data_IF_550927806255
#
_entry.id   IF_550927806255
#
_cell.length_a   1.000
_cell.length_b   1.000
_cell.length_c   1.000
_cell.angle_alpha   90.00
_cell.angle_beta   90.00
_cell.angle_gamma   90.00
#
_symmetry.space_group_name_H-M   'P 1'
#
loop_
_entity.id
_entity.type
_entity.pdbx_description
1 polymer ?
#
# COMPACT_ATOMS: atom_id res chain seq x y z
N UNK A 1 -40.68 24.34 11.07
CA UNK A 1 -39.74 23.29 10.26
C UNK A 1 -38.29 23.91 9.32
N UNK A 2 -37.36 23.47 9.25
CA UNK A 2 -36.35 24.19 8.51
C UNK A 2 -34.98 25.66 9.70
N UNK A 3 -33.70 25.07 8.94
CA UNK A 3 -33.33 25.59 10.22
C UNK A 3 -31.78 24.88 10.56
N UNK A 4 -32.64 23.75 11.19
CA UNK A 4 -31.46 22.52 12.20
C UNK A 4 -31.37 21.56 11.23
N UNK A 5 -32.12 21.41 10.06
CA UNK A 5 -32.12 19.89 8.68
C UNK A 5 -30.85 20.88 7.66
N UNK A 6 -30.93 22.14 7.27
CA UNK A 6 -29.82 22.65 6.40
C UNK A 6 -28.48 22.48 6.65
N UNK A 7 -28.43 22.63 8.19
CA UNK A 7 -27.03 22.86 9.16
C UNK A 7 -26.54 21.03 9.23
N UNK A 8 -27.88 20.32 9.18
CA UNK A 8 -27.12 18.59 9.18
C UNK A 8 -26.79 18.19 7.54
N UNK A 9 -27.24 18.73 6.63
CA UNK A 9 -27.14 18.27 4.91
C UNK A 9 -25.53 19.05 4.62
N UNK A 10 -24.73 19.75 5.12
CA UNK A 10 -23.52 19.94 4.54
C UNK A 10 -22.29 19.65 4.78
N UNK A 11 -22.62 18.32 6.07
CA UNK A 11 -21.25 17.47 5.74
C UNK A 11 -21.08 16.49 4.77
N UNK A 12 -21.84 16.50 4.49
CA UNK A 12 -21.61 15.19 2.77
C UNK A 12 -21.28 15.74 1.90
N UNK A 13 -20.37 17.07 1.99
CA UNK A 13 -19.58 17.45 0.46
C UNK A 13 -18.23 17.65 0.44
N UNK A 14 -17.38 17.26 1.68
CA UNK A 14 -16.04 17.71 2.34
C UNK A 14 -15.36 15.83 1.47
N UNK A 15 -15.74 14.94 1.01
CA UNK A 15 -15.29 13.78 1.08
C UNK A 15 -14.67 13.57 -1.03
N UNK A 16 -14.39 14.60 -0.83
CA UNK A 16 -12.98 14.23 -2.57
C UNK A 16 -12.25 13.92 -2.48
N UNK A 17 -11.80 13.71 -1.03
CA UNK A 17 -10.48 13.23 -0.44
C UNK A 17 -10.20 12.04 -0.09
N UNK A 18 -9.58 10.82 -1.11
CA UNK A 18 -9.04 9.30 -0.74
C UNK A 18 -8.87 9.41 0.64
N UNK A 19 -9.74 8.00 1.52
CA UNK A 19 -9.23 8.10 2.83
C UNK A 19 -7.56 7.88 2.99
N UNK A 20 -7.18 8.08 3.96
CA UNK A 20 -5.40 8.17 4.75
C UNK A 20 -5.04 6.86 4.17
N UNK A 21 -6.12 5.90 4.70
CA UNK A 21 -5.97 4.82 4.73
C UNK A 21 -5.46 3.69 3.53
N UNK A 22 -6.16 4.56 2.43
CA UNK A 22 -5.66 3.93 1.14
C UNK A 22 -4.83 5.09 0.32
N UNK A 23 -4.08 5.76 0.71
CA UNK A 23 -3.12 6.56 0.59
C UNK A 23 -2.07 6.17 0.99
N UNK A 24 -1.96 5.62 1.98
CA UNK A 24 -0.70 4.76 2.96
C UNK A 24 -0.27 3.69 2.29
N UNK A 25 -2.08 2.72 1.82
CA UNK A 25 -1.33 1.10 1.31
C UNK A 25 -0.91 1.85 -0.06
N UNK A 26 -1.28 2.75 -1.03
CA UNK A 26 -0.90 3.00 -2.23
C UNK A 26 0.29 3.11 -2.05
N UNK A 27 1.11 4.07 -1.13
CA UNK A 27 2.49 4.27 -1.55
C UNK A 27 3.16 2.92 -0.72
N UNK A 28 2.82 2.01 0.00
CA UNK A 28 3.39 0.71 0.50
C UNK A 28 3.72 -0.30 -0.88
N UNK A 29 2.22 0.20 -1.98
CA UNK A 29 2.46 -1.17 -2.87
C UNK A 29 3.63 0.09 -4.14
N UNK A 30 3.62 1.47 -4.23
CA UNK A 30 4.54 2.35 -5.10
C UNK A 30 6.25 1.81 -4.67
N UNK A 31 6.23 1.54 -3.56
CA UNK A 31 7.79 1.17 -2.79
C UNK A 31 7.81 0.03 -3.00
N UNK A 32 6.73 -0.87 -2.68
CA UNK A 32 6.87 -2.56 -3.14
C UNK A 32 7.67 -2.55 -4.63
N UNK A 33 6.61 -2.03 -5.51
CA UNK A 33 7.14 -2.42 -6.97
C UNK A 33 8.32 -1.87 -7.51
N UNK A 34 9.03 -0.66 -6.80
CA UNK A 34 10.22 -0.04 -6.69
C UNK A 34 11.17 -1.29 -6.46
N UNK A 35 10.59 -1.64 -5.35
CA UNK A 35 11.94 -2.66 -4.38
C UNK A 35 11.98 -3.95 -5.67
N UNK A 36 10.60 -4.47 -6.49
CA UNK A 36 10.48 -5.42 -6.97
C UNK A 36 11.60 -5.47 -8.30
N UNK A 37 11.47 -3.79 -8.81
CA UNK A 37 12.49 -3.75 -9.79
C UNK A 37 13.64 -3.22 -9.57
N UNK A 38 14.27 -3.06 -8.24
CA UNK A 38 15.80 -2.43 -8.07
C UNK A 38 16.31 -3.69 -8.54
N UNK A 39 17.48 -3.11 -9.09
CA UNK A 39 18.85 -4.01 -9.20
C UNK A 39 19.14 -5.10 -8.11
N UNK A 40 19.53 -6.59 -8.66
CA UNK A 40 20.02 -7.27 -7.52
C UNK A 40 21.15 -7.02 -6.61
N UNK A 41 22.29 -6.05 -7.15
CA UNK A 41 23.31 -5.45 -6.53
C UNK A 41 22.81 -3.89 -5.91
N UNK A 42 21.84 -3.66 -5.96
CA UNK A 42 21.13 -2.53 -5.02
C UNK A 42 21.34 -2.59 -3.69
N UNK A 43 21.76 -1.40 -2.93
CA UNK A 43 21.45 -1.76 -1.82
C UNK A 43 20.21 -1.99 -1.10
N UNK A 44 19.25 -1.52 -1.52
CA UNK A 44 17.76 -1.78 -1.77
C UNK A 44 17.48 -3.45 -1.25
N UNK A 45 17.80 -3.89 -2.49
CA UNK A 45 17.63 -5.29 -2.42
C UNK A 45 18.40 -6.32 -1.29
N UNK A 46 19.92 -5.64 -1.64
CA UNK A 46 20.47 -6.04 0.14
C UNK A 46 20.15 -5.62 1.25
N UNK A 47 19.53 -4.88 1.61
CA UNK A 47 18.74 -4.68 2.54
C UNK A 47 17.59 -5.51 2.69
N UNK A 48 16.82 -5.34 1.79
CA UNK A 48 15.71 -6.29 2.42
C UNK A 48 15.92 -7.71 2.00
N UNK A 49 17.10 -8.28 1.60
CA UNK A 49 17.78 -9.63 1.39
C UNK A 49 18.24 -9.99 2.90
N UNK A 50 18.53 -8.95 3.46
CA UNK A 50 19.31 -9.57 5.02
C UNK A 50 18.60 -10.29 5.94
N UNK A 51 19.09 -11.28 5.76
CA UNK A 51 18.84 -12.30 7.10
C UNK A 51 19.27 -11.51 8.12
N UNK A 52 19.31 -12.00 9.53
CA UNK A 52 19.77 -11.49 10.73
C UNK A 52 19.54 -12.44 11.40
N UNK A 53 20.33 -13.33 11.88
CA UNK A 53 20.88 -14.75 12.71
C UNK A 53 20.55 -14.84 13.76
N UNK A 54 20.30 -13.63 14.67
CA UNK A 54 20.27 -13.63 16.03
C UNK A 54 18.73 -13.42 16.50
N UNK A 55 18.65 -14.32 17.52
CA UNK A 55 17.31 -14.46 18.20
C UNK A 55 16.29 -12.78 18.01
N UNK A 56 15.11 -13.25 17.36
CA UNK A 56 14.83 -11.73 18.01
C UNK A 56 14.50 -11.36 19.33
N UNK A 57 15.16 -9.61 20.01
CA UNK A 57 14.28 -9.18 21.28
C UNK A 57 13.26 -9.36 21.30
N UNK A 58 12.82 -9.92 22.62
CA UNK A 58 10.97 -10.47 23.11
C UNK A 58 10.69 -8.81 23.10
N UNK A 59 9.19 -8.57 22.63
CA UNK A 59 8.68 -7.46 22.63
C UNK A 59 9.02 -6.44 21.36
N UNK A 60 9.67 -7.36 20.06
CA UNK A 60 9.73 -6.78 18.83
C UNK A 60 7.99 -7.13 18.00
N UNK A 61 8.10 -6.38 17.36
CA UNK A 61 6.15 -6.58 16.95
C UNK A 61 7.14 -7.49 15.71
N UNK A 62 5.96 -8.77 15.40
CA UNK A 62 6.51 -9.61 14.26
C UNK A 62 5.75 -9.05 13.13
N UNK A 63 5.53 -8.61 12.37
CA UNK A 63 5.47 -7.80 11.27
C UNK A 63 7.00 -7.03 10.92
N UNK A 64 7.12 -7.66 10.31
CA UNK A 64 8.20 -7.23 8.43
C UNK A 64 7.70 -5.99 7.79
N UNK A 65 8.14 -5.45 7.24
CA UNK A 65 7.89 -4.69 6.41
C UNK A 65 7.31 -5.13 5.28
N UNK A 66 7.92 -6.63 4.71
CA UNK A 66 7.60 -7.59 3.88
C UNK A 66 6.21 -8.37 4.08
N UNK A 67 5.68 -8.80 5.63
CA UNK A 67 4.59 -9.29 5.82
C UNK A 67 3.43 -8.21 5.93
N UNK A 68 3.91 -6.71 6.28
CA UNK A 68 2.74 -5.62 5.93
C UNK A 68 2.10 -5.50 3.79
N UNK A 69 3.36 -5.67 3.07
CA UNK A 69 3.17 -5.87 1.83
C UNK A 69 2.26 -6.98 1.64
N UNK A 70 2.68 -8.00 2.07
CA UNK A 70 2.10 -9.54 1.97
C UNK A 70 0.47 -9.07 2.08
N UNK A 71 0.08 -8.76 3.28
CA UNK A 71 -0.91 -8.32 3.79
C UNK A 71 -1.72 -7.08 2.56
N UNK A 72 -1.45 -6.29 2.59
CA UNK A 72 -1.51 -5.51 1.69
C UNK A 72 -1.95 -5.74 -0.11
N UNK A 73 -1.17 -6.60 -0.39
CA UNK A 73 -1.32 -7.53 -1.51
C UNK A 73 -2.54 -8.50 -1.50
N UNK A 74 -2.53 -8.80 -0.40
CA UNK A 74 -4.01 -10.24 -0.20
C UNK A 74 -5.03 -9.61 -0.64
N UNK A 75 -5.25 -8.56 0.59
CA UNK A 75 -6.29 -7.24 0.39
C UNK A 75 -6.63 -7.10 -0.78
N UNK A 76 -6.33 -7.06 -1.98
CA UNK A 76 -6.07 -6.51 -3.20
C UNK A 76 -6.16 -7.63 -4.00
N UNK A 77 -5.90 -9.33 -3.81
CA UNK A 77 -6.47 -10.51 -4.73
C UNK A 77 -4.74 -10.65 -5.52
N UNK A 78 -3.81 -10.02 -5.31
CA UNK A 78 -2.65 -10.17 -5.80
C UNK A 78 -1.28 -10.40 -5.26
N UNK A 79 -1.27 -11.10 -4.21
CA UNK A 79 -0.46 -11.64 -3.75
C UNK A 79 0.18 -12.69 -4.32
N UNK A 80 -0.21 -13.04 -4.97
CA UNK A 80 0.56 -14.38 -6.25
C UNK A 80 1.18 -13.56 -7.16
N UNK A 81 2.61 -13.91 -7.17
CA UNK A 81 3.70 -13.30 -8.03
C UNK A 81 3.54 -12.07 -8.41
N UNK A 82 3.30 -11.07 -7.16
CA UNK A 82 3.39 -9.31 -7.37
C UNK A 82 5.04 -8.93 -7.67
N UNK A 83 5.56 -9.77 -7.47
CA UNK A 83 7.34 -9.52 -7.95
C UNK A 83 7.02 -9.39 -9.87
N UNK A 84 6.31 -10.08 -10.18
CA UNK A 84 6.40 -10.16 -11.79
C UNK A 84 5.41 -9.31 -12.13
N UNK A 85 4.91 -9.27 -11.48
CA UNK A 85 3.11 -8.40 -12.03
C UNK A 85 4.01 -6.62 -11.49
N UNK A 86 4.90 -6.45 -10.81
CA UNK A 86 5.27 -5.37 -10.70
C UNK A 86 6.40 -4.63 -11.63
N UNK A 87 6.39 -6.28 -12.14
CA UNK A 87 7.96 -5.46 -13.87
C UNK A 87 7.00 -4.75 -14.64
N UNK A 88 5.77 -5.17 -15.18
CA UNK A 88 4.59 -4.27 -15.56
C UNK A 88 4.43 -2.82 -15.18
N UNK A 89 5.20 -1.69 -15.85
CA UNK A 89 4.73 -0.33 -14.61
C UNK A 89 4.08 0.32 -14.80
N UNK A 90 3.11 -0.31 -16.35
CA UNK A 90 1.73 0.35 -16.74
C UNK A 90 0.47 -0.47 -15.70
N UNK A 91 0.83 -1.70 -15.55
CA UNK A 91 -0.34 -2.38 -14.90
C UNK A 91 0.08 -2.19 -13.43
N UNK A 92 1.25 -1.82 -12.79
CA UNK A 92 1.53 -1.86 -11.47
C UNK A 92 1.02 -0.19 -11.08
N UNK A 93 0.81 0.45 -12.19
CA UNK A 93 0.37 2.08 -11.72
C UNK A 93 -0.93 2.31 -12.02
N UNK A 94 -1.60 1.55 -12.39
CA UNK A 94 -2.84 1.27 -12.50
C UNK A 94 -3.48 0.51 -11.37
N UNK A 95 -2.95 -0.19 -11.35
CA UNK A 95 -3.27 -0.82 -9.73
C UNK A 95 -2.94 0.01 -8.21
N UNK A 96 -1.75 1.22 -8.31
CA UNK A 96 -1.76 2.18 -7.19
C UNK A 96 -2.78 3.08 -7.37
N UNK A 97 -3.18 3.71 -8.22
CA UNK A 97 -4.35 4.05 -8.81
C UNK A 97 -5.61 4.04 -8.07
N UNK A 98 -5.82 2.67 -8.12
CA UNK A 98 -7.36 2.30 -7.98
C UNK A 98 -7.09 1.90 -6.17
N UNK A 99 -6.20 1.76 -5.81
CA UNK A 99 -5.59 1.80 -4.48
C UNK A 99 -5.68 2.66 -3.49
N UNK A 100 -5.58 3.86 -4.53
CA UNK A 100 -5.28 5.59 -3.93
C UNK A 100 -6.84 5.79 -3.86
N UNK A 101 -7.48 5.70 -4.87
CA UNK A 101 -8.99 6.04 -5.08
C UNK A 101 -10.22 4.97 -5.56
N UNK A 102 -10.27 3.92 -4.46
CA UNK A 102 -11.37 2.80 -5.05
C UNK A 102 -12.68 3.31 -5.48
N UNK A 103 -12.94 4.42 -5.39
CA UNK A 103 -14.05 4.95 -6.22
C UNK A 103 -14.10 6.40 -7.08
N UNK A 104 -12.76 6.06 -8.05
CA UNK A 104 -12.70 6.97 -9.22
C UNK A 104 -12.93 6.69 -10.38
N UNK A 105 -13.73 5.22 -10.94
CA UNK A 105 -14.26 5.05 -12.26
C UNK A 105 -14.89 5.38 -12.63
#
# INVERSE_FOLDING_TARGET
MSGEEERTQNWGLCTTNPPVTSIIKSKIIQWAGHVARADPTSNIKRVLNLQYDKPRPVGRPRNTWEKGVKNILDDIGMYQDWQNNAQDRQEWRRLVGEVKDPGGL
#
